data_IF_784396680403
#
_entry.id   IF_784396680403
#
_cell.length_a   1.000
_cell.length_b   1.000
_cell.length_c   1.000
_cell.angle_alpha   90.00
_cell.angle_beta   90.00
_cell.angle_gamma   90.00
#
_symmetry.space_group_name_H-M   'P 1'
#
loop_
_entity.id
_entity.type
_entity.pdbx_description
1 polymer ?
#
# COMPACT_ATOMS: atom_id res chain seq x y z
N UNK A 1 16.30 6.66 -16.82
CA UNK A 1 15.97 5.19 -17.56
C UNK A 1 14.69 5.62 -18.61
N UNK A 2 14.88 5.13 -19.54
CA UNK A 2 13.68 4.90 -20.31
C UNK A 2 13.18 3.62 -20.07
N UNK A 3 11.76 3.46 -19.88
CA UNK A 3 11.36 2.24 -19.42
C UNK A 3 9.86 1.96 -20.37
N UNK A 4 10.15 2.76 -21.40
CA UNK A 4 9.04 2.96 -22.59
C UNK A 4 8.93 1.17 -23.51
N UNK A 5 8.05 0.52 -23.64
CA UNK A 5 8.09 -0.98 -23.84
C UNK A 5 8.32 -1.76 -22.79
N UNK A 6 8.54 -1.85 -22.00
CA UNK A 6 8.76 -2.32 -20.54
C UNK A 6 7.95 -3.33 -20.25
N UNK A 7 7.78 -4.84 -20.40
CA UNK A 7 6.98 -6.00 -19.49
C UNK A 7 7.46 -6.26 -18.18
N UNK A 8 6.23 -6.35 -17.59
CA UNK A 8 6.11 -7.08 -16.42
C UNK A 8 4.84 -7.82 -15.76
N UNK A 9 5.18 -8.33 -14.56
CA UNK A 9 4.00 -8.18 -13.67
C UNK A 9 3.71 -7.43 -12.49
N UNK A 10 2.82 -7.16 -11.83
CA UNK A 10 3.13 -5.68 -10.62
C UNK A 10 3.34 -6.89 -9.07
N UNK A 11 4.65 -6.70 -8.77
CA UNK A 11 4.40 -7.27 -7.70
C UNK A 11 3.91 -6.20 -6.57
N UNK A 12 3.70 -5.52 -6.12
CA UNK A 12 3.69 -3.76 -5.29
C UNK A 12 3.15 -2.59 -6.10
N UNK A 13 2.10 -2.43 -5.27
CA UNK A 13 2.06 -0.61 -5.53
C UNK A 13 1.92 0.30 -4.25
N UNK A 14 2.42 0.94 -4.03
CA UNK A 14 2.17 2.55 -2.94
C UNK A 14 2.20 3.75 -3.33
N UNK A 15 1.32 4.50 -2.40
CA UNK A 15 1.46 5.80 -2.66
C UNK A 15 2.51 6.53 -2.25
N UNK A 16 3.24 7.64 -3.27
CA UNK A 16 4.37 8.32 -3.18
C UNK A 16 3.92 9.75 -2.63
N UNK A 17 3.53 9.49 -1.06
CA UNK A 17 2.63 10.85 -0.20
C UNK A 17 3.43 11.95 -0.81
N UNK A 18 4.90 12.14 -0.56
CA UNK A 18 5.67 13.52 -0.99
C UNK A 18 4.84 14.08 -2.65
N UNK A 19 5.06 13.08 -3.92
CA UNK A 19 4.74 13.47 -4.68
C UNK A 19 3.47 13.28 -5.49
N UNK A 20 2.37 13.33 -4.61
CA UNK A 20 1.36 12.55 -5.28
C UNK A 20 1.53 11.28 -6.23
N UNK A 21 2.51 10.72 -6.50
CA UNK A 21 2.19 9.53 -7.38
C UNK A 21 2.14 8.06 -7.20
N UNK A 22 1.74 7.34 -7.73
CA UNK A 22 2.03 6.01 -7.34
C UNK A 22 3.30 5.38 -8.00
N UNK A 23 3.88 5.15 -6.74
CA UNK A 23 4.83 4.00 -7.21
C UNK A 23 4.51 2.38 -7.32
N UNK A 24 5.09 1.79 -8.80
CA UNK A 24 4.36 0.41 -8.49
C UNK A 24 5.85 -0.42 -8.98
N UNK A 25 6.04 -1.44 -8.20
CA UNK A 25 6.85 -2.36 -8.60
C UNK A 25 6.47 -3.42 -9.48
N UNK A 26 7.22 -3.78 -10.26
CA UNK A 26 7.29 -4.40 -11.64
C UNK A 26 8.29 -5.54 -11.79
N UNK A 27 8.35 -7.00 -11.99
CA UNK A 27 9.03 -8.36 -11.93
C UNK A 27 8.86 -8.38 -13.30
N UNK A 28 10.16 -8.11 -14.00
CA UNK A 28 9.97 -8.49 -15.48
C UNK A 28 10.14 -9.95 -15.85
N UNK A 29 10.02 -10.30 -16.98
CA UNK A 29 10.61 -11.86 -17.12
C UNK A 29 11.53 -12.02 -16.89
N UNK A 30 12.92 -11.21 -17.11
CA UNK A 30 13.87 -11.26 -16.98
C UNK A 30 14.68 -10.59 -16.30
N UNK A 31 15.48 -10.47 -15.80
CA UNK A 31 16.37 -9.31 -14.62
C UNK A 31 15.79 -8.88 -13.55
N UNK A 32 16.32 -8.18 -12.93
CA UNK A 32 16.23 -7.39 -11.36
C UNK A 32 14.54 -6.31 -11.63
N UNK A 33 13.62 -7.12 -10.41
CA UNK A 33 12.78 -6.20 -10.34
C UNK A 33 12.90 -4.58 -10.26
N UNK A 34 11.93 -3.80 -10.80
CA UNK A 34 12.24 -2.36 -11.18
C UNK A 34 10.78 -1.51 -10.93
N UNK A 35 11.17 -0.12 -9.98
CA UNK A 35 10.05 0.82 -9.91
C UNK A 35 9.61 1.73 -11.14
N UNK A 36 8.22 1.64 -11.38
CA UNK A 36 7.88 2.83 -12.23
C UNK A 36 7.01 3.53 -11.49
N UNK A 37 7.17 4.89 -11.90
CA UNK A 37 6.57 6.02 -11.32
C UNK A 37 5.45 6.48 -12.20
N UNK A 38 4.44 6.62 -11.38
CA UNK A 38 2.86 7.31 -12.59
C UNK A 38 2.38 8.61 -11.97
N UNK A 39 2.17 9.29 -12.34
CA UNK A 39 1.31 10.41 -11.63
C UNK A 39 -0.05 10.14 -11.90
N UNK A 40 -1.03 10.30 -10.83
CA UNK A 40 -2.69 9.64 -10.56
C UNK A 40 -3.35 10.75 -9.72
N UNK A 41 -4.34 10.81 -10.23
CA UNK A 41 -5.22 12.06 -9.87
C UNK A 41 -6.50 11.07 -9.34
N UNK A 42 -6.52 10.67 -7.87
CA UNK A 42 -7.91 10.05 -7.56
C UNK A 42 -9.17 10.75 -7.79
N UNK A 43 -10.27 9.79 -7.82
CA UNK A 43 -11.43 10.61 -7.82
C UNK A 43 -12.35 9.68 -6.59
N UNK A 44 -13.53 10.72 -6.90
CA UNK A 44 -14.81 9.61 -5.88
C UNK A 44 -16.12 9.88 -6.78
N UNK A 45 -17.14 9.13 -6.43
CA UNK A 45 -18.25 9.02 -7.25
C UNK A 45 -19.17 9.36 -6.44
N UNK A 46 -20.64 10.41 -6.76
CA UNK A 46 -21.36 10.61 -5.84
C UNK A 46 -22.43 9.97 -6.98
N UNK A 47 -23.83 9.83 -6.06
CA UNK A 47 -24.96 8.76 -6.72
C UNK A 47 -25.79 10.05 -6.26
N UNK A 48 -27.24 10.23 -6.70
CA UNK A 48 -28.01 10.92 -6.19
C UNK A 48 -29.53 10.88 -7.21
N UNK A 49 -30.07 12.68 -7.16
CA UNK A 49 -31.32 12.98 -7.79
C UNK A 49 -30.51 13.61 -9.30
N UNK A 50 -31.11 13.72 -10.39
CA UNK A 50 -29.91 14.72 -11.21
C UNK A 50 -30.19 16.01 -10.94
N UNK A 51 -31.22 16.65 -11.08
CA UNK A 51 -31.07 17.73 -10.03
C UNK A 51 -30.41 18.60 -9.04
N UNK A 52 -30.27 16.97 -8.18
CA UNK A 52 -29.42 17.63 -6.88
C UNK A 52 -27.97 17.55 -6.99
N UNK A 53 -27.72 16.66 -8.25
CA UNK A 53 -26.15 16.50 -8.48
C UNK A 53 -25.88 18.10 -9.35
N UNK A 54 -26.45 18.38 -10.16
CA UNK A 54 -26.06 19.76 -10.73
C UNK A 54 -26.04 20.36 -10.27
N UNK A 55 -27.07 21.00 -9.04
CA UNK A 55 -26.43 21.75 -7.42
C UNK A 55 -25.81 21.69 -7.26
N UNK A 56 -24.79 20.45 -6.88
CA UNK A 56 -23.09 20.22 -6.29
C UNK A 56 -22.76 20.48 -7.22
N UNK A 57 -22.28 20.30 -8.47
CA UNK A 57 -21.60 21.14 -9.56
C UNK A 57 -21.89 22.28 -9.90
N UNK A 58 -22.73 23.20 -9.52
CA UNK A 58 -22.65 24.48 -9.37
C UNK A 58 -21.35 24.57 -8.40
N UNK A 59 -21.60 24.28 -7.05
CA UNK A 59 -21.15 24.30 -5.70
C UNK A 59 -19.56 23.96 -5.84
N UNK A 60 -19.34 22.73 -6.61
CA UNK A 60 -18.04 22.08 -7.05
C UNK A 60 -17.32 23.20 -7.95
N UNK A 61 -17.66 23.99 -8.84
CA UNK A 61 -17.15 24.74 -9.60
C UNK A 61 -16.79 26.13 -8.86
N UNK A 62 -17.04 26.62 -7.34
CA UNK A 62 -16.84 27.42 -6.87
C UNK A 62 -15.31 27.92 -7.19
N UNK A 63 -14.55 28.80 -7.24
CA UNK A 63 -13.32 28.72 -7.26
C UNK A 63 -12.39 28.42 -5.93
N UNK A 64 -13.24 28.87 -4.65
CA UNK A 64 -12.59 28.47 -3.47
C UNK A 64 -12.98 27.07 -2.86
N UNK A 65 -13.76 26.26 -3.40
CA UNK A 65 -14.31 25.07 -3.17
C UNK A 65 -13.16 24.47 -4.06
N UNK A 66 -12.78 24.30 -5.39
CA UNK A 66 -11.64 23.77 -6.43
C UNK A 66 -10.38 24.29 -5.57
N UNK A 67 -9.98 25.23 -4.80
CA UNK A 67 -8.82 25.21 -4.37
C UNK A 67 -8.58 24.72 -3.16
N UNK A 68 -9.73 24.69 -2.57
CA UNK A 68 -9.71 23.96 -1.08
C UNK A 68 -9.58 22.34 -0.96
N UNK A 69 -10.15 21.77 -1.96
CA UNK A 69 -10.18 20.15 -2.05
C UNK A 69 -9.33 19.91 -3.35
N UNK A 70 -8.53 21.16 -4.02
CA UNK A 70 -7.50 20.55 -5.56
C UNK A 70 -8.41 19.99 -6.77
N UNK A 71 -9.94 20.24 -6.52
CA UNK A 71 -10.75 19.21 -7.89
C UNK A 71 -9.80 20.07 -9.12
N UNK A 72 -9.67 18.98 -9.76
CA UNK A 72 -8.82 19.17 -10.90
C UNK A 72 -10.98 19.42 -12.01
N UNK A 73 -11.16 17.69 -12.38
CA UNK A 73 -11.94 18.46 -13.31
C UNK A 73 -13.42 17.56 -12.27
N UNK A 74 -14.42 17.22 -12.98
CA UNK A 74 -15.62 16.16 -12.34
C UNK A 74 -16.81 16.51 -14.06
N UNK A 75 -17.04 15.08 -13.86
CA UNK A 75 -18.05 14.99 -15.36
C UNK A 75 -19.50 13.46 -15.01
N UNK A 76 -20.20 13.77 -15.74
CA UNK A 76 -21.47 12.69 -15.07
C UNK A 76 -20.66 10.97 -16.22
N UNK A 77 -20.61 10.15 -15.64
CA UNK A 77 -20.94 8.85 -15.81
C UNK A 77 -22.11 7.99 -15.69
N UNK A 78 -21.76 6.64 -15.96
CA UNK A 78 -22.79 5.60 -16.08
C UNK A 78 -21.43 4.88 -15.33
N UNK A 79 -22.04 3.80 -14.15
CA UNK A 79 -21.27 3.00 -12.99
C UNK A 79 -22.48 2.02 -12.74
N UNK A 80 -21.90 0.83 -12.90
CA UNK A 80 -22.58 -0.06 -11.69
C UNK A 80 -21.91 0.06 -10.26
N UNK A 81 -22.96 0.73 -9.13
CA UNK A 81 -22.38 0.84 -7.80
C UNK A 81 -22.46 -0.67 -7.07
N UNK A 82 -23.52 -1.71 -7.26
CA UNK A 82 -23.05 -2.73 -6.50
C UNK A 82 -23.08 -4.00 -7.07
N UNK A 83 -22.55 -4.68 -6.32
CA UNK A 83 -22.33 -5.96 -7.05
C UNK A 83 -23.68 -6.99 -7.12
N UNK A 84 -24.21 -7.41 -8.43
CA UNK A 84 -25.06 -7.91 -8.80
C UNK A 84 -25.82 -7.52 -9.46
N UNK A 85 -26.00 -5.94 -9.77
CA UNK A 85 -26.82 -5.27 -10.17
C UNK A 85 -26.15 -4.83 -11.76
N UNK A 86 -27.13 -5.11 -13.24
CA UNK A 86 -26.73 -5.42 -14.15
C UNK A 86 -26.75 -3.73 -14.80
N UNK A 87 -27.88 -2.94 -14.05
CA UNK A 87 -28.20 -1.92 -14.65
C UNK A 87 -26.69 -0.81 -13.89
N UNK A 88 -26.50 0.04 -14.84
CA UNK A 88 -25.66 1.65 -14.44
C UNK A 88 -26.30 2.44 -14.01
N UNK A 89 -25.51 3.07 -13.16
CA UNK A 89 -26.43 4.53 -13.19
C UNK A 89 -25.46 5.42 -12.84
N UNK A 90 -26.32 6.55 -13.30
CA UNK A 90 -25.41 8.02 -13.57
C UNK A 90 -24.53 8.21 -12.27
N UNK A 91 -23.76 8.72 -12.18
CA UNK A 91 -22.97 9.28 -11.26
C UNK A 91 -22.20 10.66 -11.34
N UNK A 92 -22.07 11.30 -10.91
CA UNK A 92 -21.39 12.14 -10.93
C UNK A 92 -19.69 11.64 -10.44
N UNK A 93 -18.33 11.97 -10.94
CA UNK A 93 -17.11 11.38 -11.10
C UNK A 93 -16.51 12.78 -10.51
N UNK A 94 -15.57 12.82 -9.75
CA UNK A 94 -14.93 14.30 -9.48
C UNK A 94 -13.52 13.85 -8.97
N UNK A 95 -12.76 13.90 -9.71
CA UNK A 95 -11.25 14.03 -9.38
C UNK A 95 -10.90 15.05 -8.84
N UNK A 96 -9.50 14.80 -7.70
CA UNK A 96 -8.96 15.54 -7.23
C UNK A 96 -7.42 15.87 -7.06
N UNK A 97 -6.35 16.22 -7.12
CA UNK A 97 -4.92 16.50 -7.17
C UNK A 97 -4.03 15.28 -6.18
N UNK A 98 -5.24 15.29 -4.81
CA UNK A 98 -4.05 14.44 -4.24
C UNK A 98 -5.28 13.93 -3.38
N UNK A 99 -4.69 12.45 -2.90
CA UNK A 99 -5.43 11.24 -1.91
C UNK A 99 -6.14 11.87 -1.38
N UNK A 100 -5.28 12.45 -0.40
CA UNK A 100 -5.72 13.40 1.43
C UNK A 100 -6.67 14.11 0.78
N UNK A 101 -7.52 14.87 -0.14
CA UNK A 101 -8.41 15.44 -0.75
C UNK A 101 -9.31 14.46 -0.47
N UNK A 102 -9.60 13.59 -0.88
CA UNK A 102 -10.96 13.06 -1.18
C UNK A 102 -12.18 12.43 0.20
N UNK A 103 -11.51 12.33 1.33
CA UNK A 103 -12.03 12.01 2.79
C UNK A 103 -12.47 13.83 2.92
N UNK A 104 -12.08 14.56 3.01
CA UNK A 104 -12.41 16.10 3.76
C UNK A 104 -13.66 16.33 2.58
N UNK A 105 -13.37 16.40 1.41
CA UNK A 105 -14.27 16.61 0.39
C UNK A 105 -15.72 15.72 0.21
N UNK A 106 -15.27 14.48 0.36
CA UNK A 106 -16.72 13.63 0.61
C UNK A 106 -17.43 14.06 2.19
N UNK A 107 -16.89 14.19 3.12
CA UNK A 107 -17.42 14.47 4.21
C UNK A 107 -17.97 16.04 3.83
N UNK A 108 -17.38 17.54 3.26
CA UNK A 108 -18.18 18.05 2.81
C UNK A 108 -19.72 18.07 1.57
N UNK A 109 -19.27 17.38 0.89
CA UNK A 109 -20.78 16.97 0.26
C UNK A 109 -21.93 15.76 1.35
N UNK A 110 -21.20 15.21 1.71
CA UNK A 110 -22.34 14.54 2.94
C UNK A 110 -23.01 15.77 3.62
N UNK A 111 -22.52 16.57 4.29
CA UNK A 111 -22.97 18.08 5.31
C UNK A 111 -24.07 18.18 4.31
N UNK A 112 -23.38 19.26 3.25
CA UNK A 112 -24.55 19.39 1.83
C UNK A 112 -25.82 18.86 1.77
N UNK A 113 -25.74 17.70 1.46
CA UNK A 113 -26.62 16.98 1.08
C UNK A 113 -27.56 16.14 2.47
N UNK A 114 -27.26 16.98 3.25
CA UNK A 114 -27.74 16.62 5.12
C UNK A 114 -27.82 14.82 5.27
N UNK A 115 -26.53 14.41 4.61
CA UNK A 115 -26.78 12.97 4.67
C UNK A 115 -27.48 12.51 3.96
N UNK A 116 -28.32 12.66 3.29
CA UNK A 116 -29.16 11.77 3.05
C UNK A 116 -29.65 12.09 1.45
N UNK A 117 -29.34 13.11 0.73
CA UNK A 117 -28.97 12.92 -0.97
C UNK A 117 -28.46 12.59 -1.63
N UNK A 118 -27.07 12.27 -1.32
CA UNK A 118 -25.91 11.98 -1.86
C UNK A 118 -25.41 10.55 -1.22
N UNK A 119 -25.12 9.74 -1.86
CA UNK A 119 -24.61 8.50 -2.04
C UNK A 119 -22.99 8.36 -2.02
N UNK A 120 -22.09 8.01 -1.44
CA UNK A 120 -20.53 8.56 -1.93
C UNK A 120 -20.13 7.20 -2.39
N UNK A 121 -19.24 6.81 -3.51
CA UNK A 121 -18.50 5.50 -3.54
C UNK A 121 -17.14 5.89 -3.69
N UNK A 122 -16.41 5.46 -3.52
CA UNK A 122 -14.77 5.18 -3.78
C UNK A 122 -13.77 5.92 -2.77
N UNK A 123 -14.47 6.26 -1.44
CA UNK A 123 -13.82 7.05 -1.00
C UNK A 123 -13.26 6.47 0.38
N UNK A 124 -13.67 4.90 0.24
CA UNK A 124 -12.86 4.22 1.65
C UNK A 124 -11.64 3.09 1.35
N UNK A 125 -11.13 3.32 -0.18
CA UNK A 125 -10.58 2.53 -0.81
C UNK A 125 -9.18 2.68 -0.45
N UNK A 126 -7.94 1.71 0.13
CA UNK A 126 -6.96 2.45 -0.12
C UNK A 126 -6.32 3.04 -1.06
N UNK A 127 -5.36 3.59 -1.54
CA UNK A 127 -4.55 4.44 -2.70
C UNK A 127 -4.38 3.64 -3.63
N UNK A 128 -3.78 2.81 -3.03
CA UNK A 128 -2.89 1.36 -4.02
C UNK A 128 -4.21 0.53 -4.52
N UNK A 129 -5.34 0.54 -3.96
CA UNK A 129 -6.80 -0.62 -4.54
C UNK A 129 -7.37 0.89 -5.43
N UNK A 130 -7.77 1.53 -5.14
CA UNK A 130 -8.34 2.71 -5.68
C UNK A 130 -7.57 2.98 -7.07
N UNK A 131 -6.18 3.34 -7.32
CA UNK A 131 -4.84 3.22 -8.58
C UNK A 131 -5.71 2.03 -9.20
N UNK A 132 -5.21 0.82 -8.87
CA UNK A 132 -5.74 -0.39 -9.70
C UNK A 132 -6.84 -0.63 -10.21
N UNK A 133 -7.88 -0.13 -9.19
CA UNK A 133 -9.11 -0.68 -10.33
C UNK A 133 -9.00 0.22 -10.77
N UNK A 134 -8.89 1.53 -10.73
CA UNK A 134 -9.22 2.92 -12.07
C UNK A 134 -8.41 2.27 -13.31
N UNK A 135 -7.41 1.85 -13.36
CA UNK A 135 -6.74 0.82 -14.19
C UNK A 135 -7.15 -0.83 -14.79
N UNK A 136 -7.82 -1.14 -13.94
CA UNK A 136 -8.39 -2.07 -14.20
C UNK A 136 -6.97 -3.54 -14.04
N UNK A 137 -6.14 -3.15 -12.92
CA UNK A 137 -5.11 -3.71 -12.68
C UNK A 137 -5.07 -4.51 -11.62
N UNK A 138 -4.69 -5.83 -11.55
CA UNK A 138 -4.43 -6.22 -9.64
C UNK A 138 -2.91 -6.20 -9.65
N UNK A 139 -2.62 -6.55 -8.16
CA UNK A 139 -1.49 -7.60 -8.04
C UNK A 139 -0.92 -8.16 -8.66
N UNK A 140 -0.11 -9.12 -9.26
CA UNK A 140 0.20 -9.71 -10.57
C UNK A 140 -0.51 -9.63 -11.51
N UNK A 141 -1.17 -8.70 -12.33
CA UNK A 141 -1.38 -8.27 -13.49
C UNK A 141 -0.09 -7.83 -14.25
N UNK A 142 -0.32 -9.01 -15.37
CA UNK A 142 0.63 -8.40 -16.55
C UNK A 142 0.48 -7.09 -17.36
N UNK A 143 1.80 -6.36 -17.30
CA UNK A 143 1.77 -5.27 -18.17
C UNK A 143 2.73 -4.33 -18.61
N UNK A 144 2.62 -3.83 -19.49
CA UNK A 144 3.49 -2.60 -20.23
C UNK A 144 3.26 -1.57 -20.13
N UNK A 145 4.77 -0.78 -20.10
CA UNK A 145 4.86 0.61 -20.05
C UNK A 145 4.56 1.55 -21.53
N UNK A 146 3.75 2.36 -21.69
CA UNK A 146 3.39 2.70 -22.80
C UNK A 146 2.72 4.15 -23.07
N UNK A 147 3.58 5.42 -23.59
CA UNK A 147 3.15 6.93 -23.48
C UNK A 147 3.23 7.01 -21.91
N UNK A 148 4.00 6.81 -21.10
CA UNK A 148 4.48 7.07 -19.91
C UNK A 148 2.82 6.55 -19.05
N UNK A 149 2.56 5.39 -19.38
CA UNK A 149 1.47 4.92 -18.66
C UNK A 149 1.60 3.25 -18.57
N UNK A 150 1.09 3.09 -17.16
CA UNK A 150 0.70 1.27 -17.67
C UNK A 150 -0.68 0.87 -17.68
N UNK A 151 -0.25 0.01 -18.66
CA UNK A 151 -1.08 -0.71 -19.61
C UNK A 151 -1.32 -1.82 -19.39
N UNK A 152 -2.55 -2.58 -18.89
CA UNK A 152 -2.73 -3.73 -18.83
C UNK A 152 -2.36 -4.68 -20.51
N UNK A 153 -1.97 -5.77 -20.13
CA UNK A 153 -1.99 -6.68 -21.64
C UNK A 153 -2.52 -8.20 -21.41
N UNK A 154 -3.27 -8.15 -22.47
CA UNK A 154 -4.00 -10.04 -22.71
C UNK A 154 -2.79 -10.87 -22.67
N UNK A 155 -1.90 -11.01 -22.99
CA UNK A 155 -0.67 -12.04 -23.10
C UNK A 155 -0.02 -11.97 -21.53
N UNK A 156 -0.30 -13.14 -20.73
CA UNK A 156 0.75 -12.77 -19.56
C UNK A 156 2.09 -13.54 -19.65
N UNK A 157 2.58 -12.50 -19.21
CA UNK A 157 3.78 -12.45 -18.67
C UNK A 157 4.52 -13.46 -17.98
N UNK A 158 5.88 -14.28 -18.83
CA UNK A 158 6.41 -15.40 -18.03
C UNK A 158 6.45 -15.28 -16.78
N UNK A 159 6.29 -15.83 -15.35
CA UNK A 159 6.66 -15.50 -14.36
C UNK A 159 7.89 -15.94 -13.99
N UNK A 160 9.17 -15.10 -13.70
CA UNK A 160 9.89 -16.42 -12.87
C UNK A 160 9.72 -16.77 -11.16
N UNK A 161 10.70 -17.59 -10.87
CA UNK A 161 10.00 -17.78 -9.29
C UNK A 161 10.88 -16.59 -8.58
N UNK A 162 9.43 -16.14 -7.00
CA UNK A 162 9.97 -15.35 -6.36
C UNK A 162 11.26 -15.94 -5.44
N UNK A 163 11.83 -14.79 -5.43
CA UNK A 163 12.97 -15.17 -4.02
C UNK A 163 12.37 -14.57 -3.12
N UNK A 164 11.81 -15.32 -1.96
CA UNK A 164 11.72 -15.46 -0.36
C UNK A 164 12.61 -15.07 0.04
N UNK A 165 12.82 -14.78 1.94
CA UNK A 165 13.20 -14.76 2.63
C UNK A 165 12.25 -15.12 4.13
N UNK A 166 13.02 -15.39 4.77
CA UNK A 166 12.24 -15.53 6.54
C UNK A 166 12.89 -14.89 7.32
N UNK A 167 12.65 -13.63 7.85
CA UNK A 167 12.60 -12.74 8.86
C UNK A 167 12.19 -12.55 10.20
N UNK A 168 13.53 -13.40 11.14
CA UNK A 168 12.79 -13.86 12.89
C UNK A 168 13.83 -12.76 13.86
N UNK A 169 13.14 -12.37 14.31
CA UNK A 169 14.05 -11.58 16.03
C UNK A 169 13.99 -12.39 16.78
N UNK A 170 15.65 -12.71 17.45
CA UNK A 170 15.34 -13.43 18.62
C UNK A 170 15.48 -12.36 19.99
N UNK A 171 14.89 -12.52 20.42
CA UNK A 171 14.75 -11.86 22.17
C UNK A 171 15.80 -12.64 23.20
N UNK A 172 16.61 -11.54 23.76
CA UNK A 172 17.54 -12.24 24.61
C UNK A 172 16.44 -12.88 25.95
N UNK A 173 17.18 -14.03 26.47
CA UNK A 173 15.90 -15.00 27.20
C UNK A 173 15.61 -14.25 28.60
N UNK A 174 14.11 -14.11 29.00
CA UNK A 174 13.93 -12.93 29.91
C UNK A 174 12.84 -14.50 30.52
N UNK A 175 12.91 -13.92 31.85
CA UNK A 175 11.76 -14.95 32.75
C UNK A 175 10.08 -15.01 32.49
N UNK A 176 9.92 -13.66 31.70
CA UNK A 176 8.48 -13.70 31.77
C UNK A 176 8.05 -13.14 30.02
N UNK A 177 7.07 -12.70 29.60
CA UNK A 177 6.49 -12.65 28.41
C UNK A 177 7.37 -11.59 27.40
N UNK A 178 7.15 -11.84 26.60
CA UNK A 178 8.07 -11.47 25.32
C UNK A 178 7.18 -10.44 24.64
N UNK A 179 7.50 -8.69 24.53
CA UNK A 179 6.91 -7.51 24.37
C UNK A 179 7.32 -6.97 23.65
N UNK A 180 6.96 -5.44 22.77
CA UNK A 180 8.29 -4.57 21.69
C UNK A 180 9.31 -4.18 22.97
N UNK A 181 9.29 -4.13 23.98
CA UNK A 181 10.35 -3.44 24.90
C UNK A 181 11.28 -4.29 25.32
N UNK A 182 11.14 -5.73 25.22
CA UNK A 182 12.06 -7.09 25.11
C UNK A 182 13.83 -6.96 24.51
N UNK A 183 14.57 -6.83 24.80
CA UNK A 183 15.45 -6.29 24.52
C UNK A 183 16.10 -7.90 23.18
N UNK A 184 16.47 -7.19 22.15
CA UNK A 184 16.69 -8.46 21.19
C UNK A 184 18.33 -8.30 21.05
N UNK A 185 18.33 -9.80 20.91
CA UNK A 185 20.02 -10.23 20.77
C UNK A 185 20.03 -10.51 19.22
N UNK A 186 19.51 -10.85 18.43
CA UNK A 186 19.92 -10.79 17.52
C UNK A 186 19.05 -11.11 16.34
N UNK A 187 18.85 -10.52 14.76
CA UNK A 187 17.99 -10.75 13.89
C UNK A 187 18.63 -12.04 13.00
N UNK A 188 18.00 -12.71 12.24
CA UNK A 188 18.05 -13.59 11.48
C UNK A 188 17.15 -13.38 10.43
N UNK A 189 18.12 -13.54 8.99
CA UNK A 189 17.49 -13.53 7.90
C UNK A 189 17.94 -14.32 6.97
N UNK A 190 17.14 -15.52 6.45
CA UNK A 190 17.41 -16.71 5.77
C UNK A 190 16.42 -16.95 4.51
N UNK A 191 17.48 -17.65 2.94
CA UNK A 191 16.32 -17.95 2.13
C UNK A 191 15.49 -18.97 2.48
N UNK A 192 14.04 -19.32 1.57
CA UNK A 192 13.38 -19.58 1.71
C UNK A 192 12.85 -19.60 0.60
N UNK A 193 12.11 -20.78 0.46
CA UNK A 193 10.93 -20.95 -0.65
C UNK A 193 10.06 -20.46 -0.63
N UNK A 194 8.91 -20.59 -1.58
CA UNK A 194 7.77 -20.25 -1.83
C UNK A 194 6.47 -20.24 -0.43
N UNK A 195 7.14 -21.66 -0.16
CA UNK A 195 6.14 -22.13 1.05
C UNK A 195 7.32 -21.84 2.26
N UNK A 196 7.88 -20.97 2.66
CA UNK A 196 8.48 -20.64 3.94
C UNK A 196 9.64 -21.33 4.21
N UNK A 197 9.89 -22.70 3.37
CA UNK A 197 10.90 -23.60 4.21
C UNK A 197 12.15 -23.03 3.77
N UNK A 198 13.22 -23.29 4.95
CA UNK A 198 14.21 -22.44 5.04
C UNK A 198 15.33 -23.23 3.74
N UNK A 199 15.69 -23.36 2.83
CA UNK A 199 16.91 -23.34 2.08
C UNK A 199 18.01 -23.34 2.85
N UNK A 200 19.28 -22.65 1.90
CA UNK A 200 20.79 -22.34 2.78
C UNK A 200 21.01 -21.31 3.03
N UNK A 201 21.75 -21.22 4.08
CA UNK A 201 22.61 -19.76 4.36
C UNK A 201 21.25 -19.00 5.21
N UNK A 202 21.80 -18.91 6.37
CA UNK A 202 21.26 -17.71 7.46
C UNK A 202 22.29 -16.29 7.69
N UNK A 203 21.73 -15.18 7.52
CA UNK A 203 22.81 -14.40 7.85
C UNK A 203 22.03 -13.73 9.63
N UNK A 204 23.39 -13.94 10.33
CA UNK A 204 22.94 -13.51 11.91
C UNK A 204 23.80 -12.55 12.22
N UNK A 205 22.34 -11.50 11.88
CA UNK A 205 23.00 -10.14 12.53
C UNK A 205 22.75 -9.64 13.98
N UNK A 206 23.93 -9.29 14.45
CA UNK A 206 23.77 -9.34 16.00
C UNK A 206 23.31 -7.77 16.32
N UNK A 207 22.45 -7.88 17.34
CA UNK A 207 22.04 -6.17 17.39
C UNK A 207 22.45 -5.76 18.61
N UNK A 208 22.60 -4.60 19.00
CA UNK A 208 23.78 -3.53 19.58
C UNK A 208 24.77 -2.79 19.22
N UNK A 209 24.85 -3.13 17.84
CA UNK A 209 25.79 -2.23 17.27
C UNK A 209 25.66 -1.07 16.60
N UNK A 210 25.99 0.16 16.52
CA UNK A 210 25.56 1.68 15.75
C UNK A 210 25.13 1.43 14.42
N UNK A 211 25.79 0.29 13.95
CA UNK A 211 25.53 -0.08 12.22
C UNK A 211 24.39 -1.02 11.96
N UNK A 212 23.74 -1.28 12.92
CA UNK A 212 22.64 -2.97 12.99
C UNK A 212 21.93 -2.24 11.83
N UNK A 213 21.09 -1.07 12.02
CA UNK A 213 20.08 -0.82 10.89
C UNK A 213 20.92 -0.79 9.45
N UNK A 214 22.14 -0.83 8.80
CA UNK A 214 22.67 -0.47 8.14
C UNK A 214 22.37 -2.19 7.68
N UNK A 215 23.46 -2.74 8.33
CA UNK A 215 23.69 -3.99 7.99
C UNK A 215 22.62 -4.51 7.70
N UNK A 216 21.34 -4.78 8.30
CA UNK A 216 20.28 -5.35 7.92
C UNK A 216 19.53 -5.15 6.67
N UNK A 217 19.60 -3.68 6.48
CA UNK A 217 19.10 -3.25 5.08
C UNK A 217 20.45 -3.21 3.78
N UNK A 218 21.84 -3.72 4.33
CA UNK A 218 22.45 -4.71 3.20
C UNK A 218 22.37 -5.46 2.79
N UNK A 219 22.27 -6.31 3.59
CA UNK A 219 21.52 -8.07 3.77
C UNK A 219 20.58 -8.24 3.07
N UNK A 220 19.67 -7.50 3.44
CA UNK A 220 18.05 -7.60 2.58
C UNK A 220 18.50 -6.88 1.15
N UNK A 221 19.29 -5.97 0.76
CA UNK A 221 19.60 -5.40 -0.49
C UNK A 221 20.13 -6.45 -1.57
N UNK A 222 21.19 -7.10 -0.93
CA UNK A 222 21.86 -8.76 -1.06
C UNK A 222 20.99 -9.49 -1.46
N UNK A 223 20.46 -9.64 -0.72
CA UNK A 223 19.13 -11.52 -0.82
C UNK A 223 18.41 -10.36 -2.08
N UNK A 224 17.73 -9.39 -2.03
CA UNK A 224 16.65 -8.88 -2.72
C UNK A 224 15.52 -9.46 -2.65
N UNK A 225 14.93 -10.18 -2.29
CA UNK A 225 14.06 -10.87 -1.66
C UNK A 225 12.43 -10.04 -2.33
N UNK A 226 11.51 -10.96 -3.10
CA UNK A 226 10.16 -10.15 -3.39
C UNK A 226 9.39 -10.69 -2.39
N UNK A 227 9.48 -12.03 -1.69
CA UNK A 227 8.80 -11.89 -0.26
C UNK A 227 9.70 -12.09 0.94
N UNK A 228 8.94 -11.28 2.11
CA UNK A 228 9.76 -11.54 3.34
C UNK A 228 8.17 -12.02 4.49
N UNK A 229 8.53 -13.43 4.66
CA UNK A 229 8.08 -14.28 5.79
C UNK A 229 8.38 -13.18 7.10
N UNK A 230 7.67 -13.38 8.31
CA UNK A 230 7.72 -13.17 9.57
C UNK A 230 6.97 -13.83 10.16
N UNK A 231 7.77 -14.34 11.41
CA UNK A 231 6.32 -14.65 12.64
C UNK A 231 6.06 -13.86 12.86
N UNK A 232 4.81 -13.81 14.01
CA UNK A 232 4.21 -12.52 14.86
C UNK A 232 4.84 -11.31 13.94
N UNK A 233 4.86 -11.23 12.83
CA UNK A 233 5.93 -9.76 12.49
C UNK A 233 4.57 -8.45 12.97
N UNK A 234 3.47 -8.53 12.91
CA UNK A 234 2.57 -7.69 12.81
C UNK A 234 2.59 -7.08 14.47
N UNK A 235 2.43 -7.95 15.04
CA UNK A 235 2.26 -8.04 16.57
C UNK A 235 3.47 -8.29 17.46
N UNK A 236 4.65 -8.54 17.13
CA UNK A 236 5.27 -8.37 17.87
C UNK A 236 7.32 -8.04 17.42
N UNK A 237 7.68 -8.66 15.70
CA UNK A 237 8.82 -8.85 15.87
C UNK A 237 9.35 -7.42 14.91
N UNK A 238 8.03 -6.81 14.24
CA UNK A 238 8.36 -5.37 14.00
C UNK A 238 8.34 -3.89 14.12
N UNK A 239 7.07 -3.96 15.56
CA UNK A 239 6.76 -2.80 16.68
C UNK A 239 8.41 -3.52 17.47
N UNK A 240 8.96 -4.74 17.93
CA UNK A 240 9.98 -4.57 18.67
C UNK A 240 11.21 -4.02 17.84
N UNK A 241 11.37 -4.56 16.72
CA UNK A 241 12.51 -3.86 15.85
C UNK A 241 12.73 -2.31 15.50
N UNK A 242 11.21 -1.80 15.62
CA UNK A 242 10.82 -0.01 15.21
C UNK A 242 11.11 0.50 16.69
N UNK A 243 10.77 -0.05 17.63
CA UNK A 243 11.00 0.45 18.58
C UNK A 243 12.58 0.10 19.59
N UNK A 244 13.61 -0.71 19.37
CA UNK A 244 14.40 -0.85 18.77
C UNK A 244 15.46 -0.04 18.15
N UNK A 245 15.07 0.47 17.15
CA UNK A 245 15.42 1.66 16.06
C UNK A 245 15.66 3.20 16.92
N UNK A 246 13.97 3.22 17.09
CA UNK A 246 13.81 4.35 17.86
C UNK A 246 14.47 4.77 18.96
N UNK A 247 14.75 3.92 19.77
CA UNK A 247 15.19 3.90 21.07
C UNK A 247 17.10 4.35 20.95
N UNK A 248 17.61 3.81 19.61
CA UNK A 248 19.04 3.88 19.54
C UNK A 248 19.30 5.12 18.13
N UNK A 249 17.80 5.36 17.99
CA UNK A 249 18.21 6.84 16.71
C UNK A 249 19.03 6.01 15.28
N UNK A 250 17.91 4.71 15.22
CA UNK A 250 18.54 4.45 13.70
C UNK A 250 17.11 4.00 12.83
N UNK A 251 17.79 3.78 11.82
CA UNK A 251 16.66 3.88 10.76
C UNK A 251 16.54 2.54 9.79
N UNK A 252 15.71 2.16 10.03
CA UNK A 252 15.47 0.35 9.06
C UNK A 252 14.85 0.50 7.99
N UNK A 253 16.24 0.75 7.06
CA UNK A 253 15.90 0.56 5.18
C UNK A 253 15.97 -0.73 4.87
N UNK A 254 14.23 -1.32 5.01
CA UNK A 254 13.87 -2.67 4.96
C UNK A 254 13.00 -2.88 3.49
N UNK A 255 12.62 -1.36 3.25
CA UNK A 255 12.05 -1.46 1.17
C UNK A 255 13.35 -1.63 0.23
N UNK A 256 12.93 -1.92 -0.68
CA UNK A 256 13.65 -2.31 -2.06
C UNK A 256 14.69 -0.83 -2.52
N UNK A 257 13.75 0.37 -2.26
CA UNK A 257 14.37 1.70 -2.86
C UNK A 257 14.31 2.18 -1.03
N UNK A 258 15.54 1.28 -0.52
CA UNK A 258 15.93 1.93 1.13
C UNK A 258 15.05 2.79 2.01
N UNK A 259 13.62 2.43 1.32
CA UNK A 259 12.86 3.11 2.29
C UNK A 259 12.37 2.81 4.06
N UNK A 260 12.04 3.13 4.62
CA UNK A 260 11.88 2.99 5.84
C UNK A 260 10.36 1.70 6.06
N UNK A 261 10.17 0.91 6.91
CA UNK A 261 9.16 0.02 6.77
C UNK A 261 7.88 0.34 7.59
N UNK A 262 6.72 0.60 6.94
CA UNK A 262 5.70 1.50 6.46
C UNK A 262 4.46 1.00 7.16
N UNK A 263 4.24 1.50 8.42
CA UNK A 263 3.05 0.82 9.31
C UNK A 263 1.67 1.47 8.99
N UNK A 264 0.64 0.10 8.41
CA UNK A 264 -0.62 0.50 7.83
C UNK A 264 -1.91 0.24 9.28
N UNK A 265 -2.51 1.38 8.96
CA UNK A 265 -3.09 0.97 10.00
C UNK A 265 -2.93 1.13 11.96
N UNK A 266 -3.76 1.60 13.06
CA UNK A 266 -3.20 1.57 13.73
C UNK A 266 -4.16 0.75 14.77
N UNK A 267 -3.56 0.27 15.85
CA UNK A 267 -4.10 -1.12 16.64
C UNK A 267 -5.70 -0.47 16.79
N UNK A 268 -7.00 -1.03 16.74
CA UNK A 268 -8.04 -0.53 16.90
C UNK A 268 -8.88 -1.62 17.94
N UNK A 269 -9.45 -1.17 18.78
CA UNK A 269 -10.77 -2.61 19.42
C UNK A 269 -11.87 -1.80 19.38
N UNK A 270 -12.65 -2.63 18.53
CA UNK A 270 -14.35 -2.10 18.53
C UNK A 270 -14.91 -2.90 19.53
N UNK A 271 -15.70 -2.74 20.08
CA UNK A 271 -17.16 -3.58 21.12
C UNK A 271 -18.07 -3.71 20.54
N UNK A 272 -18.25 -4.77 19.81
CA UNK A 272 -19.39 -4.91 19.02
C UNK A 272 -20.25 -5.85 19.27
N UNK A 273 -21.59 -6.18 19.93
CA UNK A 273 -22.90 -7.12 20.25
C UNK A 273 -21.92 -8.06 21.17
N UNK A 274 -20.99 -7.55 22.13
CA UNK A 274 -20.48 -8.51 23.23
C UNK A 274 -19.45 -9.11 22.99
N UNK A 275 -18.61 -9.01 21.56
CA UNK A 275 -17.73 -9.13 21.05
C UNK A 275 -16.77 -8.21 21.23
N UNK A 276 -15.07 -8.76 21.14
CA UNK A 276 -14.14 -7.52 21.57
C UNK A 276 -13.28 -7.57 19.96
N UNK A 277 -13.56 -6.87 18.96
CA UNK A 277 -12.77 -7.24 17.65
C UNK A 277 -11.45 -6.13 18.05
N UNK A 278 -10.53 -6.63 17.68
CA UNK A 278 -9.15 -6.65 17.79
C UNK A 278 -8.51 -6.54 16.23
N UNK A 279 -8.00 -4.56 15.79
CA UNK A 279 -7.13 -4.99 14.37
C UNK A 279 -5.93 -4.61 14.65
N UNK A 280 -4.85 -5.69 14.53
CA UNK A 280 -3.61 -4.94 14.83
C UNK A 280 -2.97 -4.19 13.84
N UNK A 281 -2.19 -3.26 13.73
CA UNK A 281 -1.29 -2.90 12.58
C UNK A 281 -0.59 -3.73 11.74
N UNK A 282 -0.76 -3.07 10.16
CA UNK A 282 -0.03 -4.03 9.40
C UNK A 282 1.37 -3.19 9.22
N UNK A 283 2.29 -4.13 8.36
CA UNK A 283 3.70 -3.22 8.17
C UNK A 283 3.99 -3.49 6.68
N UNK A 284 4.45 -3.11 5.76
CA UNK A 284 4.73 -2.78 4.41
C UNK A 284 6.13 -3.09 4.46
N UNK A 285 6.85 -3.46 3.75
CA UNK A 285 8.22 -3.19 2.96
C UNK A 285 8.07 -2.56 1.46
N UNK A 286 8.24 -1.43 0.78
CA UNK A 286 7.84 -0.74 -0.13
C UNK A 286 8.74 -1.85 -1.48
N UNK A 287 7.94 -2.22 -2.09
CA UNK A 287 8.83 -3.13 -3.95
C UNK A 287 8.46 -4.33 -2.97
N UNK A 288 8.26 -4.90 -1.75
CA UNK A 288 8.67 -6.61 -1.60
C UNK A 288 6.90 -7.10 -0.36
N UNK A 289 6.77 -7.71 -1.15
CA UNK A 289 5.37 -8.94 -0.17
C UNK A 289 6.08 -8.78 0.90
N UNK A 290 5.18 -8.62 2.16
CA UNK A 290 5.06 -9.05 3.57
C UNK A 290 4.15 -9.90 3.95
N UNK A 291 4.47 -11.29 4.20
CA UNK A 291 3.38 -12.16 4.77
C UNK A 291 4.33 -12.61 6.42
N UNK A 292 2.94 -12.67 7.14
CA UNK A 292 3.26 -12.71 8.08
C UNK A 292 2.57 -13.86 8.95
N UNK A 293 3.44 -15.17 9.14
CA UNK A 293 2.45 -16.36 9.71
C UNK A 293 2.81 -16.25 11.01
#
# INVERSE_FOLDING_TARGET
MNLEGDKGWILDAHLCSKRKDMLVWIVPEDGPVFSYRERWNPSLHVSGLVSELEVLVEWLNQPEIKLKFGILSHLFEYKRLELGLVDQTRVLTVEVDAYQSLKPLAQHIEERGKHVRFTLYSVDLQPEQAYLTSKRLTIGSSVIIKNQQLVPIEKEVVRRSLRCCRFEVEFRKTNGFVDDSTEISHVLVEECDAEGKILEGAYTIPVGHPTFGLTLGECLRELDPDVVFTRDGNTLTLPALLAYAKRHEQVLHLGRNSSSVRQIGVTRTVHSYGQVLRSDPQFAFEGRIHIDL
#
